data_IF_815757240630
#
_entry.id   IF_815757240630
#
_cell.length_a   1.000
_cell.length_b   1.000
_cell.length_c   1.000
_cell.angle_alpha   90.00
_cell.angle_beta   90.00
_cell.angle_gamma   90.00
#
_symmetry.space_group_name_H-M   'P 1'
#
loop_
_entity.id
_entity.type
_entity.pdbx_description
1 polymer ?
#
# COMPACT_ATOMS: atom_id res chain seq x y z
N UNK A 1 -5.58 38.64 16.96
CA UNK A 1 -5.56 37.39 15.99
C UNK A 1 -5.63 35.64 16.76
N UNK A 2 -5.72 34.50 16.21
CA UNK A 2 -6.15 33.59 17.02
C UNK A 2 -5.78 32.54 15.38
N UNK A 3 -5.56 31.13 16.34
CA UNK A 3 -4.52 29.56 15.83
C UNK A 3 -5.61 28.63 15.68
N UNK A 4 -6.02 28.10 15.15
CA UNK A 4 -6.11 26.52 15.06
C UNK A 4 -5.63 25.76 14.23
N UNK A 5 -6.13 24.62 14.67
CA UNK A 5 -5.49 23.09 13.82
C UNK A 5 -6.04 21.69 13.71
N UNK A 6 -6.47 21.73 12.56
CA UNK A 6 -7.03 20.61 11.74
C UNK A 6 -6.72 19.20 12.88
N UNK A 7 -7.91 18.30 13.24
CA UNK A 7 -7.95 17.32 13.72
C UNK A 7 -7.05 17.30 14.79
N UNK A 8 -6.79 18.75 15.68
CA UNK A 8 -6.69 19.27 16.56
C UNK A 8 -7.56 20.10 17.60
N UNK A 9 -6.92 21.10 17.80
CA UNK A 9 -7.78 22.72 18.46
C UNK A 9 -8.80 23.29 17.37
N UNK A 10 -9.89 23.20 17.17
CA UNK A 10 -10.84 23.23 15.93
C UNK A 10 -11.52 24.71 16.56
N UNK A 11 -11.18 25.47 17.57
CA UNK A 11 -11.95 26.44 17.81
C UNK A 11 -10.53 27.34 18.28
N UNK A 12 -11.02 28.70 17.99
CA UNK A 12 -10.21 29.95 18.71
C UNK A 12 -11.00 31.25 19.03
N UNK A 13 -10.37 31.43 20.18
CA UNK A 13 -11.23 32.94 20.90
C UNK A 13 -10.53 33.78 21.42
N UNK A 14 -11.09 34.93 21.35
CA UNK A 14 -10.14 36.55 21.92
C UNK A 14 -11.47 37.55 22.36
N UNK A 15 -10.47 38.73 22.43
CA UNK A 15 -11.34 39.72 22.81
C UNK A 15 -10.81 40.84 22.08
N UNK A 16 -11.47 41.42 21.53
CA UNK A 16 -11.63 43.30 20.91
C UNK A 16 -11.79 43.73 22.09
N UNK A 17 -10.74 45.02 22.86
CA UNK A 17 -11.44 45.93 23.09
C UNK A 17 -11.83 47.04 22.68
N UNK A 18 -12.66 47.87 22.95
CA UNK A 18 -12.97 48.91 22.93
C UNK A 18 -12.73 49.89 23.95
N UNK A 19 -12.35 51.29 23.82
CA UNK A 19 -12.03 52.51 24.82
C UNK A 19 -12.86 53.39 24.37
N UNK A 20 -14.03 54.12 25.04
CA UNK A 20 -14.79 55.32 24.56
C UNK A 20 -14.88 55.99 25.52
N UNK A 21 -14.55 57.47 25.34
CA UNK A 21 -14.67 58.72 26.57
C UNK A 21 -16.19 58.80 26.82
N UNK A 22 -17.15 58.18 25.62
CA UNK A 22 -18.47 59.19 26.47
C UNK A 22 -19.41 57.70 26.83
N UNK A 23 -19.33 57.44 28.31
CA UNK A 23 -19.90 56.34 29.25
C UNK A 23 -21.45 56.11 28.78
N UNK A 24 -22.29 56.75 27.74
CA UNK A 24 -23.51 56.35 27.63
C UNK A 24 -23.61 55.93 26.16
N UNK A 25 -22.71 55.35 25.53
CA UNK A 25 -22.75 55.20 23.95
C UNK A 25 -23.12 53.60 24.11
N UNK A 26 -23.54 53.22 22.94
CA UNK A 26 -23.84 51.71 23.25
C UNK A 26 -23.17 51.00 21.82
N UNK A 27 -22.68 49.99 22.05
CA UNK A 27 -21.60 49.60 20.89
C UNK A 27 -22.61 48.64 20.49
N UNK A 28 -22.18 48.95 19.00
CA UNK A 28 -23.21 47.20 18.24
C UNK A 28 -21.74 47.00 17.66
N UNK A 29 -21.49 45.67 17.47
CA UNK A 29 -20.50 44.81 16.94
C UNK A 29 -21.18 43.93 15.61
N UNK A 30 -20.64 43.54 14.71
CA UNK A 30 -20.59 42.82 13.49
C UNK A 30 -19.11 42.77 13.07
N UNK A 31 -19.57 42.06 12.05
CA UNK A 31 -18.28 41.58 10.96
C UNK A 31 -18.85 41.23 9.61
N UNK A 32 -17.59 41.58 8.81
CA UNK A 32 -17.54 41.20 7.37
C UNK A 32 -18.66 39.97 6.95
N UNK A 33 -19.21 40.09 6.11
CA UNK A 33 -20.23 38.68 5.45
C UNK A 33 -20.49 37.81 6.23
N UNK A 34 -20.94 38.20 7.36
CA UNK A 34 -21.66 37.73 8.64
C UNK A 34 -21.11 36.87 8.87
N UNK A 35 -19.36 36.86 9.04
CA UNK A 35 -18.69 36.04 9.71
C UNK A 35 -18.44 34.57 9.07
N UNK A 36 -18.79 34.21 7.79
CA UNK A 36 -18.87 33.26 6.95
C UNK A 36 -17.00 33.26 6.26
N UNK A 37 -16.47 32.05 6.64
CA UNK A 37 -15.20 31.91 6.00
C UNK A 37 -15.36 31.06 5.11
N UNK A 38 -14.14 31.07 4.38
CA UNK A 38 -13.97 30.06 3.15
C UNK A 38 -13.62 28.41 4.44
N UNK A 39 -12.72 28.70 5.07
CA UNK A 39 -12.38 27.28 6.11
C UNK A 39 -13.20 26.99 7.22
N UNK A 40 -13.93 27.98 7.82
CA UNK A 40 -14.51 28.10 9.23
C UNK A 40 -15.52 29.10 9.22
N UNK A 41 -16.20 29.43 10.29
CA UNK A 41 -16.93 30.62 10.81
C UNK A 41 -16.46 31.10 11.98
N UNK A 42 -16.71 32.90 11.99
CA UNK A 42 -16.65 34.11 12.66
C UNK A 42 -17.34 34.66 13.58
N UNK A 43 -17.34 34.65 15.00
CA UNK A 43 -18.82 35.08 15.31
C UNK A 43 -18.24 36.17 16.72
N UNK A 44 -18.81 37.56 16.35
CA UNK A 44 -18.45 38.17 18.15
C UNK A 44 -19.40 38.74 18.17
N UNK A 45 -19.45 38.56 20.18
CA UNK A 45 -20.86 38.94 20.85
C UNK A 45 -20.76 40.54 20.89
N UNK A 46 -21.40 40.95 21.94
CA UNK A 46 -21.95 42.73 22.11
C UNK A 46 -20.71 42.96 22.68
N UNK A 47 -20.00 42.15 23.52
CA UNK A 47 -19.21 42.34 24.56
C UNK A 47 -17.55 42.50 23.95
N UNK A 48 -17.50 42.15 22.17
CA UNK A 48 -16.26 42.10 21.55
C UNK A 48 -15.68 40.67 21.43
N UNK A 49 -15.72 39.58 22.35
CA UNK A 49 -15.56 38.71 22.64
C UNK A 49 -15.75 37.41 21.18
N UNK A 50 -14.38 37.03 20.64
CA UNK A 50 -14.95 36.46 18.79
C UNK A 50 -14.40 35.01 19.52
N UNK A 51 -15.37 34.27 18.35
CA UNK A 51 -14.88 32.90 17.93
C UNK A 51 -15.07 32.47 17.06
N UNK A 52 -13.90 31.81 16.65
CA UNK A 52 -13.85 31.66 15.58
C UNK A 52 -13.70 29.65 15.51
N UNK A 53 -14.59 29.06 14.40
CA UNK A 53 -15.01 27.55 14.50
C UNK A 53 -14.07 26.93 13.23
N UNK A 54 -13.13 26.47 13.01
CA UNK A 54 -12.77 25.62 11.97
C UNK A 54 -13.69 24.69 11.50
N UNK A 55 -13.86 24.39 10.27
CA UNK A 55 -14.56 23.23 9.37
C UNK A 55 -13.86 22.92 8.89
N UNK A 56 -13.47 21.68 9.95
CA UNK A 56 -12.89 20.60 10.21
C UNK A 56 -12.96 19.47 8.80
N UNK A 57 -14.17 19.54 8.31
CA UNK A 57 -14.51 18.50 7.38
C UNK A 57 -14.23 19.18 5.59
N UNK A 58 -13.68 20.34 5.60
CA UNK A 58 -13.41 20.71 4.66
C UNK A 58 -11.78 20.36 4.15
N UNK A 59 -12.58 19.82 2.95
CA UNK A 59 -11.37 19.37 2.07
C UNK A 59 -9.65 20.11 1.63
N UNK A 60 -9.91 21.02 1.59
CA UNK A 60 -8.79 22.04 1.63
C UNK A 60 -7.93 22.09 2.67
N UNK A 61 -8.82 22.07 4.31
CA UNK A 61 -8.55 21.79 5.39
C UNK A 61 -7.19 20.63 5.38
N UNK A 62 -8.20 19.63 5.23
CA UNK A 62 -7.72 18.30 5.24
C UNK A 62 -6.79 18.20 4.35
N UNK A 63 -6.28 18.52 3.68
CA UNK A 63 -5.03 18.68 2.21
C UNK A 63 -3.89 19.39 2.97
N UNK A 64 -4.28 19.84 4.28
CA UNK A 64 -2.80 20.84 4.78
C UNK A 64 -1.96 19.65 5.37
N UNK A 65 -0.56 19.35 5.00
CA UNK A 65 0.11 18.64 5.79
C UNK A 65 0.64 19.56 7.00
N UNK A 66 1.38 19.09 7.49
CA UNK A 66 2.37 19.47 8.88
C UNK A 66 3.36 20.79 8.26
N UNK A 67 2.94 21.64 8.57
CA UNK A 67 3.95 23.09 8.59
C UNK A 67 3.59 23.83 7.72
N UNK A 68 2.45 23.41 7.06
CA UNK A 68 1.41 23.98 5.81
C UNK A 68 0.31 24.57 6.53
N UNK A 69 -0.04 26.19 5.63
CA UNK A 69 -1.13 26.96 6.52
C UNK A 69 -2.24 27.93 5.85
N UNK A 70 -3.14 27.47 6.01
CA UNK A 70 -4.20 29.02 6.04
C UNK A 70 -4.07 29.82 6.32
N UNK A 71 -4.86 30.88 6.02
CA UNK A 71 -5.09 32.27 7.34
C UNK A 71 -6.41 32.88 6.50
N UNK A 72 -7.50 33.13 7.18
CA UNK A 72 -8.09 33.94 6.96
C UNK A 72 -8.50 35.31 8.05
N UNK A 73 -9.02 36.70 7.31
CA UNK A 73 -8.92 37.93 7.89
C UNK A 73 -10.37 37.52 8.11
N UNK A 74 -10.70 38.32 9.20
CA UNK A 74 -12.56 38.61 9.13
C UNK A 74 -12.27 40.49 10.09
N UNK A 75 -12.56 41.31 9.07
CA UNK A 75 -12.71 42.57 9.36
C UNK A 75 -13.84 42.68 10.50
N UNK A 76 -14.25 43.00 11.93
CA UNK A 76 -14.77 43.55 13.11
C UNK A 76 -15.17 44.71 13.15
N UNK A 77 -16.21 45.14 12.69
CA UNK A 77 -16.41 46.02 12.80
C UNK A 77 -17.27 47.36 14.23
N UNK A 78 -17.31 47.95 15.25
CA UNK A 78 -18.14 48.52 16.19
C UNK A 78 -18.53 49.98 15.86
N UNK A 79 -19.82 49.85 16.02
CA UNK A 79 -20.33 51.25 16.01
C UNK A 79 -21.13 52.00 17.26
N UNK A 80 -20.88 52.76 17.83
CA UNK A 80 -21.16 53.16 18.83
C UNK A 80 -22.69 53.94 19.21
N UNK A 81 -23.18 54.33 17.95
CA UNK A 81 -24.86 54.22 17.31
C UNK A 81 -24.64 56.05 17.48
N UNK A 82 -23.98 57.27 17.94
CA UNK A 82 -23.51 58.05 17.71
C UNK A 82 -22.35 58.67 16.92
N UNK A 83 -22.31 58.02 15.10
CA UNK A 83 -21.59 58.39 14.42
C UNK A 83 -20.00 57.84 14.49
N UNK A 84 -19.58 57.34 15.52
CA UNK A 84 -18.38 56.83 15.62
C UNK A 84 -18.08 55.63 15.02
N UNK A 85 -17.44 55.10 13.69
CA UNK A 85 -17.54 53.73 13.51
C UNK A 85 -15.74 53.48 13.12
N UNK A 86 -15.40 51.61 13.97
CA UNK A 86 -14.24 51.55 13.86
C UNK A 86 -14.46 49.67 13.55
N UNK A 87 -13.09 49.69 12.90
CA UNK A 87 -12.65 48.21 12.23
C UNK A 87 -11.44 47.85 12.55
N UNK A 88 -11.38 46.46 12.74
CA UNK A 88 -10.37 46.21 13.50
C UNK A 88 -10.74 44.51 12.30
N UNK A 89 -8.88 43.98 11.99
CA UNK A 89 -8.76 43.19 11.27
C UNK A 89 -8.55 41.97 12.24
N UNK A 90 -8.93 40.62 12.75
CA UNK A 90 -8.37 39.66 13.26
C UNK A 90 -8.34 38.19 12.18
N UNK A 91 -7.02 38.43 12.07
CA UNK A 91 -6.03 37.10 11.23
C UNK A 91 -6.35 35.62 12.02
N UNK A 92 -6.94 34.78 11.54
CA UNK A 92 -6.80 33.66 12.25
C UNK A 92 -6.06 32.46 11.08
N UNK A 93 -4.85 32.11 11.62
CA UNK A 93 -3.92 31.03 11.04
C UNK A 93 -4.49 29.81 10.99
N UNK A 94 -4.81 28.74 10.23
CA UNK A 94 -4.95 27.12 10.24
C UNK A 94 -3.66 26.24 9.88
N UNK A 95 -3.45 25.91 10.73
CA UNK A 95 -2.23 25.23 10.49
C UNK A 95 -2.70 23.39 10.31
N UNK A 96 -1.97 23.09 9.56
CA UNK A 96 -1.92 21.40 9.07
C UNK A 96 -1.29 20.51 9.86
N UNK A 97 -2.18 19.20 9.77
CA UNK A 97 -1.81 17.83 10.45
C UNK A 97 -1.18 16.94 9.13
N UNK A 98 -0.32 16.03 9.75
CA UNK A 98 0.00 14.73 8.78
C UNK A 98 -1.05 13.73 8.74
N UNK A 99 -1.79 13.11 8.26
CA UNK A 99 -2.45 12.34 7.96
C UNK A 99 -2.24 11.39 7.34
N UNK A 100 -3.06 9.82 8.06
CA UNK A 100 -2.35 8.50 7.31
C UNK A 100 -2.89 8.37 6.48
N UNK A 101 -2.01 7.71 5.22
CA UNK A 101 -2.48 6.91 4.13
C UNK A 101 -3.52 5.80 4.34
N UNK A 102 -4.15 5.16 3.76
CA UNK A 102 -5.24 3.78 4.03
C UNK A 102 -4.60 2.92 2.41
N UNK A 103 -4.08 2.13 2.63
CA UNK A 103 -3.61 1.31 1.33
C UNK A 103 -4.64 0.24 1.60
N UNK A 104 -5.87 -0.10 0.44
CA UNK A 104 -6.44 -1.31 0.23
C UNK A 104 -6.20 -1.83 -1.31
N UNK A 105 -6.84 -3.28 -1.37
CA UNK A 105 -6.82 -3.79 -2.49
C UNK A 105 -7.71 -3.69 -3.53
N UNK A 106 -7.88 -3.00 -4.43
CA UNK A 106 -8.81 -2.52 -5.61
C UNK A 106 -9.70 -3.46 -5.42
N UNK A 107 -9.22 -5.02 -6.12
CA UNK A 107 -10.27 -5.74 -5.63
C UNK A 107 -10.43 -7.14 -4.64
N UNK A 108 -10.98 -7.67 -3.71
CA UNK A 108 -10.70 -8.88 -3.24
C UNK A 108 -9.39 -9.68 -3.10
N UNK A 109 -8.28 -9.65 -2.71
CA UNK A 109 -7.39 -10.67 -3.21
C UNK A 109 -5.88 -10.09 -4.32
N UNK A 110 -6.37 -8.50 -4.88
CA UNK A 110 -5.63 -8.20 -5.51
C UNK A 110 -4.06 -7.60 -5.03
N UNK A 111 -4.01 -7.72 -3.51
CA UNK A 111 -2.67 -7.81 -2.45
C UNK A 111 -1.94 -9.46 -3.16
N UNK A 112 -2.22 -9.86 -3.49
CA UNK A 112 -2.21 -11.38 -3.76
C UNK A 112 -1.77 -11.78 -5.52
N UNK A 113 -0.75 -12.78 -5.35
CA UNK A 113 -0.38 -13.38 -6.53
C UNK A 113 -0.05 -14.40 -6.86
N UNK A 114 -0.23 -15.46 -7.79
CA UNK A 114 0.00 -16.96 -7.83
C UNK A 114 0.64 -17.10 -9.65
N UNK A 115 1.65 -18.08 -8.75
CA UNK A 115 2.54 -18.14 -10.43
C UNK A 115 3.04 -19.73 -10.33
N UNK A 116 3.08 -20.38 -10.98
CA UNK A 116 3.41 -22.12 -11.43
C UNK A 116 4.65 -21.77 -12.09
N UNK A 117 5.31 -22.65 -11.67
CA UNK A 117 6.61 -22.53 -12.54
C UNK A 117 6.06 -23.43 -13.92
N UNK A 118 7.13 -23.44 -14.83
CA UNK A 118 7.02 -23.99 -16.47
C UNK A 118 5.47 -23.91 -17.16
N UNK A 119 4.85 -22.62 -16.63
CA UNK A 119 2.88 -22.84 -16.91
C UNK A 119 3.02 -20.96 -16.85
N UNK A 120 3.02 -20.78 -15.67
CA UNK A 120 2.31 -18.98 -15.82
C UNK A 120 3.46 -18.28 -15.05
N UNK A 121 4.52 -17.78 -15.22
CA UNK A 121 5.17 -17.06 -14.98
C UNK A 121 5.20 -15.29 -13.94
N UNK A 122 4.09 -15.27 -14.80
CA UNK A 122 3.67 -13.58 -14.36
C UNK A 122 2.49 -13.76 -13.62
N UNK A 123 2.33 -12.42 -12.60
CA UNK A 123 1.39 -12.40 -12.24
C UNK A 123 1.00 -10.88 -11.74
N UNK A 124 -0.02 -10.23 -11.54
CA UNK A 124 -0.04 -8.85 -10.87
C UNK A 124 -1.20 -8.31 -10.53
N UNK A 125 -1.59 -7.38 -9.62
CA UNK A 125 -2.77 -6.88 -9.23
C UNK A 125 -2.80 -5.06 -9.51
N UNK A 126 -3.34 -4.86 -8.51
CA UNK A 126 -3.71 -3.13 -7.88
C UNK A 126 -4.11 -2.73 -6.60
N UNK A 127 -3.22 -2.23 -6.15
CA UNK A 127 -3.37 -1.87 -4.52
C UNK A 127 -4.65 -0.13 -4.98
N UNK A 128 -5.34 0.36 -4.14
CA UNK A 128 -5.47 1.32 -4.03
C UNK A 128 -4.89 2.40 -2.56
N UNK A 129 -4.65 3.62 -2.44
CA UNK A 129 -4.39 4.66 -1.84
C UNK A 129 -5.26 5.43 -1.36
N UNK A 130 -5.68 5.84 -0.54
CA UNK A 130 -6.46 7.22 0.09
C UNK A 130 -5.16 7.64 0.98
N UNK A 131 -5.15 8.82 1.03
CA UNK A 131 -4.69 10.04 1.82
C UNK A 131 -5.34 11.50 1.55
N UNK A 132 -5.72 11.80 3.13
CA UNK A 132 -6.41 13.41 3.11
C UNK A 132 -5.47 13.98 2.31
N UNK A 133 -4.02 14.24 2.89
CA UNK A 133 -3.03 14.90 2.81
C UNK A 133 -2.26 15.62 1.06
N UNK A 134 -2.77 16.69 0.97
CA UNK A 134 -2.66 17.05 -0.50
C UNK A 134 -1.28 16.31 -1.04
N UNK A 135 -1.40 15.13 -2.59
CA UNK A 135 -0.34 14.99 -3.02
C UNK A 135 0.11 13.79 -2.13
N UNK A 136 -0.19 13.21 -1.13
CA UNK A 136 0.29 11.72 -0.08
C UNK A 136 -0.57 10.68 -0.73
N UNK A 137 -1.48 10.43 -1.07
CA UNK A 137 -2.16 9.18 -2.07
C UNK A 137 -1.71 8.59 -3.10
N UNK A 138 -0.36 8.41 -2.97
CA UNK A 138 0.18 7.84 -3.86
C UNK A 138 1.57 6.87 -3.63
N UNK A 139 1.74 5.58 -4.61
CA UNK A 139 2.81 4.59 -4.26
C UNK A 139 3.97 5.42 -4.44
N UNK A 140 5.10 4.62 -3.62
CA UNK A 140 6.27 5.09 -4.32
C UNK A 140 7.03 3.69 -5.06
N UNK A 141 7.00 4.13 -6.20
CA UNK A 141 7.37 3.23 -6.98
C UNK A 141 8.63 2.04 -7.13
N UNK A 142 8.43 1.18 -7.93
CA UNK A 142 9.40 -0.35 -7.57
C UNK A 142 9.70 -0.71 -8.56
N UNK A 143 10.71 -1.29 -9.54
CA UNK A 143 11.24 -0.89 -10.56
C UNK A 143 12.02 -2.36 -10.68
N UNK A 144 11.57 -3.59 -10.71
CA UNK A 144 12.23 -4.67 -11.10
C UNK A 144 12.78 -5.40 -9.64
N UNK A 145 12.31 -4.29 -8.06
CA UNK A 145 12.65 -5.07 -6.93
C UNK A 145 13.30 -6.60 -6.92
N UNK A 146 14.56 -7.03 -6.76
CA UNK A 146 14.71 -8.41 -6.40
C UNK A 146 14.15 -8.98 -5.12
N UNK A 147 13.21 -9.93 -5.88
CA UNK A 147 13.16 -11.34 -4.60
C UNK A 147 13.63 -12.09 -4.75
N UNK A 148 13.47 -13.27 -3.44
CA UNK A 148 14.49 -14.09 -3.62
C UNK A 148 14.02 -15.27 -4.84
N UNK A 149 13.12 -15.19 -5.22
CA UNK A 149 12.84 -16.52 -6.74
C UNK A 149 12.00 -15.34 -7.63
N UNK A 150 11.88 -14.17 -8.08
CA UNK A 150 11.67 -13.19 -8.80
C UNK A 150 11.89 -12.01 -9.14
N UNK A 151 11.09 -11.06 -9.35
CA UNK A 151 11.19 -9.43 -9.43
C UNK A 151 9.83 -8.54 -9.32
N UNK A 152 9.64 -7.73 -8.29
CA UNK A 152 8.48 -6.78 -7.98
C UNK A 152 9.01 -5.83 -8.54
N UNK A 153 7.50 -5.35 -9.33
CA UNK A 153 7.28 -3.77 -9.52
C UNK A 153 5.91 -3.51 -8.88
N UNK A 154 6.36 -1.95 -8.62
CA UNK A 154 4.67 -1.37 -8.51
C UNK A 154 4.66 0.03 -8.72
N UNK A 155 3.77 0.69 -9.81
CA UNK A 155 4.23 1.79 -10.04
C UNK A 155 3.31 3.03 -8.84
N UNK A 156 3.18 4.13 -9.33
CA UNK A 156 2.49 5.61 -8.50
C UNK A 156 1.62 5.09 -8.03
N UNK A 157 0.28 4.36 -9.08
CA UNK A 157 -0.92 4.32 -9.37
C UNK A 157 -1.36 2.91 -8.42
N UNK A 158 0.09 2.32 -8.23
CA UNK A 158 -0.86 1.41 -7.60
C UNK A 158 -0.65 -0.31 -8.18
N UNK A 159 -0.51 -0.21 -9.42
CA UNK A 159 -0.59 -1.49 -10.14
C UNK A 159 0.77 -2.00 -10.10
N UNK A 160 0.86 -3.49 -10.17
CA UNK A 160 1.63 -4.79 -9.12
C UNK A 160 1.74 -5.26 -10.44
N UNK A 161 3.30 -6.08 -10.28
CA UNK A 161 3.38 -7.17 -11.49
C UNK A 161 4.58 -8.12 -10.50
N UNK A 162 4.65 -8.94 -10.58
CA UNK A 162 5.81 -9.95 -10.35
C UNK A 162 5.91 -11.21 -11.39
N UNK A 163 7.11 -10.96 -11.62
CA UNK A 163 8.19 -12.06 -12.78
C UNK A 163 8.97 -12.95 -12.13
N UNK A 164 8.69 -14.23 -12.04
CA UNK A 164 8.91 -15.29 -11.59
C UNK A 164 10.61 -16.14 -12.44
N UNK A 165 11.19 -15.75 -12.04
CA UNK A 165 12.86 -16.33 -11.95
C UNK A 165 12.61 -18.01 -12.36
N UNK A 166 12.19 -18.65 -13.35
CA UNK A 166 11.93 -20.14 -14.05
C UNK A 166 13.17 -20.86 -13.12
N UNK A 167 14.15 -20.44 -13.78
CA UNK A 167 15.50 -21.85 -13.32
C UNK A 167 16.15 -21.47 -11.92
N UNK A 168 15.66 -20.36 -11.29
CA UNK A 168 15.94 -20.63 -9.81
C UNK A 168 15.55 -22.04 -9.33
N UNK A 169 16.84 -23.00 -9.29
CA UNK A 169 17.01 -24.29 -8.44
C UNK A 169 15.92 -24.47 -7.55
N UNK A 170 15.40 -23.65 -6.65
CA UNK A 170 14.67 -23.87 -5.23
C UNK A 170 13.25 -23.91 -6.20
N UNK A 171 12.64 -22.96 -7.00
CA UNK A 171 11.64 -23.36 -7.81
C UNK A 171 11.47 -24.84 -8.58
N UNK A 172 12.42 -25.13 -9.08
CA UNK A 172 12.71 -26.48 -10.43
C UNK A 172 12.47 -27.49 -9.20
N UNK A 173 13.00 -27.26 -7.83
CA UNK A 173 13.15 -28.61 -6.98
C UNK A 173 11.32 -28.67 -6.63
N UNK A 174 10.53 -27.77 -6.60
CA UNK A 174 8.98 -28.39 -6.18
C UNK A 174 8.23 -29.33 -7.21
N UNK A 175 7.94 -30.19 -6.74
CA UNK A 175 6.99 -31.27 -7.07
C UNK A 175 5.35 -30.25 -7.15
N UNK A 176 4.50 -31.01 -8.08
CA UNK A 176 3.23 -30.41 -8.01
C UNK A 176 2.75 -30.58 -6.55
N UNK A 177 1.78 -29.26 -6.60
CA UNK A 177 1.51 -29.02 -5.32
C UNK A 177 2.07 -28.41 -4.36
N UNK A 178 3.93 -28.61 -4.35
CA UNK A 178 4.53 -27.80 -3.35
C UNK A 178 4.29 -26.01 -3.52
N UNK A 179 4.83 -25.33 -2.63
CA UNK A 179 4.74 -23.86 -2.76
C UNK A 179 5.76 -23.03 -2.09
N UNK A 180 6.18 -22.16 -2.93
CA UNK A 180 7.09 -21.06 -1.77
C UNK A 180 6.14 -19.90 -2.33
N UNK A 181 6.55 -19.27 -0.96
CA UNK A 181 5.85 -17.58 -0.80
C UNK A 181 7.08 -16.76 -1.15
N UNK A 182 6.51 -15.74 -1.14
CA UNK A 182 7.51 -13.88 -1.46
C UNK A 182 6.44 -13.45 -1.04
N UNK A 183 6.89 -12.54 -0.37
CA UNK A 183 6.29 -11.05 0.52
C UNK A 183 7.04 -9.95 0.34
N UNK A 184 6.36 -8.94 -0.54
CA UNK A 184 6.87 -7.37 -1.10
C UNK A 184 6.10 -6.38 0.59
N UNK A 185 6.86 -5.56 -0.01
CA UNK A 185 6.37 -4.29 1.30
C UNK A 185 6.46 -2.63 0.46
N UNK A 186 5.01 -2.95 0.33
CA UNK A 186 4.94 -1.25 -0.51
C UNK A 186 4.92 -0.23 0.24
N UNK A 187 5.17 1.06 0.03
CA UNK A 187 4.97 2.03 0.43
C UNK A 187 4.96 3.47 0.25
N UNK A 188 3.80 4.28 0.80
CA UNK A 188 2.92 5.33 0.13
C UNK A 188 3.87 6.67 0.18
N UNK A 189 3.76 7.57 -0.13
CA UNK A 189 4.51 9.01 0.14
C UNK A 189 4.94 9.47 1.15
N UNK A 190 3.69 9.43 2.58
CA UNK A 190 3.66 9.66 3.56
C UNK A 190 4.10 8.49 4.45
N UNK A 191 5.03 7.52 3.76
CA UNK A 191 5.75 6.49 4.36
C UNK A 191 4.74 5.46 5.38
N UNK A 192 3.90 5.60 4.74
CA UNK A 192 2.66 4.36 5.41
C UNK A 192 3.51 2.77 4.73
N UNK A 193 3.19 1.43 4.65
CA UNK A 193 3.44 0.37 4.22
C UNK A 193 2.01 -0.66 4.18
N UNK A 194 2.23 -1.20 2.98
CA UNK A 194 1.19 -2.43 2.46
C UNK A 194 1.84 -3.51 2.23
N UNK A 195 1.76 -4.79 2.13
CA UNK A 195 2.02 -5.99 1.50
C UNK A 195 1.69 -6.78 0.26
N UNK A 196 1.97 -7.17 -0.61
CA UNK A 196 1.75 -7.84 -1.78
C UNK A 196 2.39 -9.25 -1.27
N UNK A 197 1.64 -10.38 -1.32
CA UNK A 197 2.05 -11.71 -1.13
C UNK A 197 1.84 -12.51 -2.63
N UNK A 198 2.98 -13.36 -3.06
CA UNK A 198 2.75 -13.85 -4.05
C UNK A 198 3.16 -15.47 -3.63
N UNK A 199 2.11 -16.45 -4.11
CA UNK A 199 2.88 -17.95 -4.18
C UNK A 199 3.06 -18.24 -5.12
N UNK A 200 4.29 -19.53 -5.13
CA UNK A 200 5.13 -19.74 -6.48
C UNK A 200 4.26 -21.44 -6.39
N UNK A 201 3.52 -21.99 -7.50
CA UNK A 201 3.67 -23.61 -7.61
C UNK A 201 4.01 -24.12 -8.08
N UNK A 202 4.77 -25.22 -7.45
CA UNK A 202 5.32 -26.04 -8.44
C UNK A 202 4.82 -27.27 -9.53
N UNK A 203 5.38 -27.46 -10.47
CA UNK A 203 5.17 -28.70 -11.24
C UNK A 203 5.66 -29.65 -11.26
N UNK A 204 5.40 -30.95 -11.82
CA UNK A 204 6.13 -32.48 -11.66
C UNK A 204 6.54 -32.49 -12.97
N UNK A 205 8.25 -32.38 -12.76
CA UNK A 205 8.87 -32.75 -13.55
C UNK A 205 9.19 -33.95 -14.23
N UNK A 206 9.33 -34.77 -14.92
CA UNK A 206 9.88 -35.79 -15.74
C UNK A 206 10.86 -36.68 -15.36
N UNK A 207 10.81 -37.65 -14.64
CA UNK A 207 12.84 -38.47 -13.96
C UNK A 207 13.34 -38.84 -15.65
N UNK A 208 14.57 -38.63 -15.08
CA UNK A 208 15.64 -38.98 -16.28
C UNK A 208 16.25 -40.00 -15.61
N UNK A 209 16.16 -41.72 -16.49
CA UNK A 209 16.36 -42.59 -16.37
C UNK A 209 18.08 -42.55 -16.85
N UNK A 210 19.34 -42.97 -16.41
CA UNK A 210 20.37 -43.47 -16.78
C UNK A 210 21.29 -44.50 -16.86
N UNK A 211 22.42 -44.67 -16.62
CA UNK A 211 23.34 -45.90 -15.83
C UNK A 211 23.21 -46.98 -17.31
N UNK A 212 23.29 -48.22 -16.46
CA UNK A 212 23.66 -49.22 -17.46
C UNK A 212 22.71 -50.53 -17.84
N UNK A 213 22.19 -49.98 -19.08
CA UNK A 213 21.19 -50.61 -19.64
C UNK A 213 21.64 -51.72 -20.44
N UNK A 214 22.68 -52.34 -20.74
CA UNK A 214 23.14 -52.93 -21.86
C UNK A 214 23.44 -54.24 -20.73
N UNK A 215 23.82 -55.58 -20.95
CA UNK A 215 23.80 -56.65 -20.50
C UNK A 215 24.53 -58.13 -21.21
N UNK A 216 25.07 -58.64 -21.05
CA UNK A 216 25.72 -59.67 -22.37
C UNK A 216 25.98 -60.85 -21.64
N UNK A 217 25.01 -62.24 -21.87
CA UNK A 217 25.81 -63.83 -21.46
C UNK A 217 25.96 -64.70 -22.35
N UNK A 218 26.75 -65.80 -21.86
CA UNK A 218 27.78 -66.46 -23.01
C UNK A 218 26.56 -67.97 -22.37
N UNK A 219 26.62 -68.48 -23.64
CA UNK A 219 26.02 -70.49 -23.27
C UNK A 219 27.00 -70.64 -22.79
N UNK A 220 26.43 -71.48 -21.83
CA UNK A 220 27.76 -72.39 -20.86
C UNK A 220 28.94 -71.83 -20.32
N UNK A 221 28.93 -70.60 -20.16
CA UNK A 221 29.93 -69.50 -19.22
C UNK A 221 29.26 -68.67 -18.55
N UNK A 222 29.01 -67.39 -18.11
CA UNK A 222 27.79 -66.03 -17.99
C UNK A 222 26.89 -66.44 -18.03
N UNK A 223 25.90 -66.77 -17.56
CA UNK A 223 24.15 -66.88 -17.42
C UNK A 223 23.75 -65.80 -16.88
N UNK A 224 24.26 -64.46 -15.86
CA UNK A 224 23.83 -63.59 -15.55
C UNK A 224 24.60 -62.66 -15.93
N UNK A 225 23.41 -61.21 -16.55
CA UNK A 225 24.01 -59.95 -16.47
C UNK A 225 23.69 -59.13 -15.52
N UNK A 226 24.51 -58.13 -14.88
CA UNK A 226 23.64 -57.57 -13.60
C UNK A 226 23.91 -55.76 -14.62
N UNK A 227 22.97 -55.16 -13.84
CA UNK A 227 23.38 -53.93 -14.27
C UNK A 227 22.72 -52.22 -13.34
N UNK A 228 22.70 -51.41 -13.15
CA UNK A 228 22.09 -50.66 -12.33
C UNK A 228 21.44 -49.79 -13.48
N UNK A 229 19.93 -49.27 -12.83
CA UNK A 229 19.85 -48.28 -13.65
C UNK A 229 19.30 -46.95 -12.78
N UNK A 230 20.35 -45.67 -12.92
CA UNK A 230 20.21 -44.71 -12.05
C UNK A 230 18.99 -43.73 -12.02
N UNK A 231 17.99 -43.23 -11.58
CA UNK A 231 16.94 -42.31 -11.73
C UNK A 231 17.46 -41.09 -11.15
N UNK A 232 17.28 -40.15 -11.78
CA UNK A 232 17.35 -38.44 -11.25
C UNK A 232 15.87 -37.21 -12.05
N UNK A 233 15.27 -36.75 -10.92
CA UNK A 233 14.72 -35.96 -11.05
C UNK A 233 14.88 -34.64 -10.30
N UNK A 234 14.25 -33.52 -10.71
CA UNK A 234 14.70 -32.18 -10.46
C UNK A 234 13.77 -31.87 -8.66
N UNK A 235 12.50 -32.39 -9.28
CA UNK A 235 11.64 -32.52 -7.93
C UNK A 235 11.73 -33.26 -6.37
N UNK A 236 12.34 -32.56 -5.22
CA UNK A 236 13.07 -32.77 -4.67
C UNK A 236 12.19 -33.68 -3.97
N UNK A 237 10.82 -33.66 -3.79
CA UNK A 237 9.73 -35.03 -2.49
C UNK A 237 9.40 -35.91 -3.78
N UNK A 238 9.32 -35.79 -4.87
CA UNK A 238 9.27 -36.84 -5.77
C UNK A 238 9.74 -38.50 -5.01
N UNK A 239 8.99 -39.48 -6.16
CA UNK A 239 8.58 -40.55 -5.54
C UNK A 239 8.55 -41.41 -6.81
N UNK A 240 9.62 -41.86 -6.80
CA UNK A 240 9.49 -43.36 -8.15
C UNK A 240 9.36 -44.42 -7.94
N UNK A 241 8.51 -45.25 -9.23
CA UNK A 241 7.84 -46.50 -9.24
C UNK A 241 8.90 -47.36 -10.04
N UNK A 242 9.20 -48.69 -10.22
CA UNK A 242 9.88 -49.28 -11.23
C UNK A 242 9.17 -50.13 -11.28
N UNK A 243 8.85 -50.47 -12.78
CA UNK A 243 8.00 -51.75 -13.44
C UNK A 243 9.09 -52.42 -14.35
N UNK A 244 9.05 -53.50 -14.96
CA UNK A 244 9.15 -54.05 -16.27
C UNK A 244 8.05 -54.39 -16.66
N UNK A 245 8.04 -54.86 -18.26
CA UNK A 245 7.35 -55.17 -18.68
C UNK A 245 7.35 -56.65 -18.31
N UNK A 246 6.26 -57.39 -19.61
CA UNK A 246 6.56 -58.95 -19.19
C UNK A 246 6.16 -59.43 -18.04
N UNK A 247 6.79 -58.84 -17.10
CA UNK A 247 7.39 -59.16 -15.76
C UNK A 247 8.53 -59.71 -15.38
N UNK A 248 9.20 -59.26 -16.49
CA UNK A 248 10.57 -59.98 -16.58
C UNK A 248 10.94 -60.68 -17.33
N UNK A 249 10.02 -61.45 -17.56
CA UNK A 249 10.05 -62.82 -19.03
C UNK A 249 10.49 -62.70 -20.65
N UNK A 250 11.53 -63.53 -20.71
CA UNK A 250 11.58 -62.76 -22.26
C UNK A 250 12.02 -64.19 -23.02
N UNK A 251 12.36 -64.44 -23.86
CA UNK A 251 12.16 -65.74 -24.67
C UNK A 251 13.34 -66.62 -24.43
N UNK A 252 14.86 -66.26 -23.92
CA UNK A 252 15.59 -67.10 -23.68
C UNK A 252 15.95 -66.22 -22.74
N UNK A 253 15.40 -66.25 -21.60
CA UNK A 253 15.45 -66.01 -19.93
C UNK A 253 14.27 -64.72 -19.07
N UNK A 254 15.14 -64.51 -17.99
CA UNK A 254 14.12 -63.21 -17.11
C UNK A 254 14.82 -62.72 -16.30
N UNK A 255 14.35 -61.21 -15.92
CA UNK A 255 15.04 -60.66 -15.30
C UNK A 255 14.31 -60.93 -13.64
#
# INVERSE_FOLDING_TARGET
>A
DGAVTEDGTLIATGKIDVTDIDTTDTHTWSVNDGGKGTYGSFSVDGSGNWTYNLDNANKDVQGLKSGETFTETFTVTVDDGNGGVVSKDVTVTINGTDDGAIITPAQPGDDKGTVTEDLALTTGGKLDVTDPDAGQAVFVAQTNAAGQHGTFSIDADGKWTYNLTNNDPAVQGLGAGKTLTETFTVTTADGTTGQVVVTIVGTNDIPVLTGKADGAVTEDGTLVATGKIDVTDIDTTDTHAWSVNNSGKGTYGSF
#
